data_IF_955960924174
#
_entry.id   IF_955960924174
#
_cell.length_a   1.000
_cell.length_b   1.000
_cell.length_c   1.000
_cell.angle_alpha   90.00
_cell.angle_beta   90.00
_cell.angle_gamma   90.00
#
_symmetry.space_group_name_H-M   'P 1'
#
loop_
_entity.id
_entity.type
_entity.pdbx_description
1 polymer ?
#
# COMPACT_ATOMS: atom_id res chain seq x y z
N UNK A 1 -14.95 -68.66 -18.04
CA UNK A 1 -15.31 -67.72 -16.79
C UNK A 1 -15.66 -66.36 -16.69
N UNK A 2 -17.27 -66.51 -16.66
CA UNK A 2 -17.71 -66.45 -15.47
C UNK A 2 -17.58 -65.41 -14.15
N UNK A 3 -17.65 -64.48 -13.94
CA UNK A 3 -19.19 -63.89 -14.51
C UNK A 3 -19.41 -62.41 -14.13
N UNK A 4 -20.34 -62.29 -14.99
CA UNK A 4 -21.24 -60.37 -14.68
C UNK A 4 -22.26 -60.40 -13.60
N UNK A 5 -22.75 -59.18 -13.03
CA UNK A 5 -23.84 -58.59 -12.37
C UNK A 5 -23.40 -58.68 -10.89
N UNK A 6 -23.50 -57.27 -10.07
CA UNK A 6 -24.82 -57.18 -9.70
C UNK A 6 -25.09 -55.25 -9.56
N UNK A 7 -25.85 -54.99 -9.77
CA UNK A 7 -26.54 -53.70 -9.83
C UNK A 7 -26.69 -53.53 -8.51
N UNK A 8 -26.83 -52.29 -7.75
CA UNK A 8 -28.08 -51.86 -6.96
C UNK A 8 -28.70 -49.95 -6.67
N UNK A 9 -29.45 -49.63 -7.83
CA UNK A 9 -29.99 -48.63 -7.61
C UNK A 9 -31.22 -48.92 -6.53
N UNK A 10 -31.58 -47.34 -6.06
CA UNK A 10 -32.19 -47.07 -4.94
C UNK A 10 -32.61 -45.47 -5.86
N UNK A 11 -33.87 -45.16 -6.28
CA UNK A 11 -33.91 -43.99 -6.66
C UNK A 11 -34.83 -43.52 -6.04
N UNK A 12 -35.22 -41.85 -5.58
CA UNK A 12 -36.60 -41.93 -5.74
C UNK A 12 -36.78 -40.75 -6.42
N UNK A 13 -37.77 -39.93 -7.51
CA UNK A 13 -38.05 -38.93 -8.40
C UNK A 13 -38.91 -38.11 -7.72
N UNK A 14 -39.26 -36.82 -8.53
CA UNK A 14 -38.65 -35.32 -8.40
C UNK A 14 -39.83 -34.61 -7.71
N UNK A 15 -39.65 -33.48 -7.54
CA UNK A 15 -40.67 -32.12 -7.40
C UNK A 15 -40.53 -31.17 -8.26
N UNK A 16 -40.71 -31.03 -9.72
CA UNK A 16 -41.29 -29.74 -9.85
C UNK A 16 -42.54 -28.60 -8.98
N UNK A 17 -42.18 -27.62 -8.73
CA UNK A 17 -43.11 -26.51 -9.11
C UNK A 17 -42.54 -25.25 -7.98
N UNK A 18 -43.05 -24.35 -8.97
CA UNK A 18 -43.12 -23.01 -8.69
C UNK A 18 -42.36 -21.72 -7.82
N UNK A 19 -42.38 -20.80 -8.81
CA UNK A 19 -42.05 -19.54 -8.15
C UNK A 19 -40.85 -18.57 -7.98
N UNK A 20 -40.33 -18.40 -8.93
CA UNK A 20 -40.14 -16.85 -8.67
C UNK A 20 -40.76 -15.47 -7.90
N UNK A 21 -39.88 -15.00 -7.11
CA UNK A 21 -40.53 -13.47 -7.34
C UNK A 21 -39.27 -12.70 -7.73
N UNK A 22 -39.31 -11.79 -8.88
CA UNK A 22 -38.85 -10.67 -9.24
C UNK A 22 -38.85 -9.78 -8.33
N UNK A 23 -37.87 -8.68 -8.04
CA UNK A 23 -37.48 -7.80 -6.99
C UNK A 23 -36.53 -6.69 -8.05
N UNK A 24 -37.24 -5.70 -7.43
CA UNK A 24 -37.65 -4.56 -8.76
C UNK A 24 -36.44 -4.01 -9.82
N UNK A 25 -36.42 -3.85 -10.85
CA UNK A 25 -35.79 -2.78 -11.83
C UNK A 25 -36.42 -1.38 -10.84
N UNK A 26 -35.43 -0.51 -10.53
CA UNK A 26 -35.87 0.78 -10.69
C UNK A 26 -34.57 1.65 -11.78
N UNK A 27 -35.45 1.72 -12.74
CA UNK A 27 -34.51 3.11 -13.71
C UNK A 27 -33.87 3.96 -12.97
N UNK A 28 -32.32 4.35 -13.23
CA UNK A 28 -32.25 5.50 -13.33
C UNK A 28 -32.78 7.05 -12.96
N UNK A 29 -32.23 7.60 -12.35
CA UNK A 29 -32.19 9.09 -11.65
C UNK A 29 -30.76 9.12 -11.65
N UNK A 30 -30.64 10.06 -12.77
CA UNK A 30 -29.31 11.19 -13.44
C UNK A 30 -28.55 11.86 -11.86
N UNK A 31 -27.58 11.48 -11.49
CA UNK A 31 -27.08 12.68 -11.31
C UNK A 31 -25.68 12.85 -11.63
N UNK A 32 -25.52 13.18 -12.87
CA UNK A 32 -24.11 13.78 -13.37
C UNK A 32 -23.26 14.91 -12.15
N UNK A 33 -22.08 14.14 -11.54
CA UNK A 33 -20.91 14.96 -10.60
C UNK A 33 -19.60 13.98 -11.60
N UNK A 34 -19.22 14.46 -12.47
CA UNK A 34 -18.25 14.24 -13.33
C UNK A 34 -17.14 15.15 -12.41
N UNK A 35 -16.40 14.48 -11.21
CA UNK A 35 -14.97 15.09 -11.02
C UNK A 35 -13.60 13.87 -11.56
N UNK A 36 -13.32 14.77 -12.78
CA UNK A 36 -11.73 13.85 -12.62
C UNK A 36 -10.93 14.12 -11.81
N UNK A 37 -10.20 12.96 -11.65
CA UNK A 37 -9.06 13.54 -11.06
C UNK A 37 -7.64 13.69 -11.66
N UNK A 38 -6.68 14.76 -11.26
CA UNK A 38 -5.76 15.07 -12.04
C UNK A 38 -4.47 13.81 -12.49
N UNK A 39 -4.10 13.58 -13.07
CA UNK A 39 -2.90 12.20 -13.64
C UNK A 39 -1.79 13.32 -12.22
N UNK A 40 -0.84 12.75 -11.73
CA UNK A 40 0.33 12.38 -11.03
C UNK A 40 1.39 13.28 -11.66
N UNK A 41 1.40 14.56 -11.32
CA UNK A 41 2.55 15.38 -11.44
C UNK A 41 4.23 15.23 -11.32
N UNK A 42 4.74 14.78 -11.79
CA UNK A 42 6.48 14.31 -11.92
C UNK A 42 7.16 16.48 -11.86
N UNK A 43 8.40 16.13 -11.54
CA UNK A 43 9.45 17.21 -11.42
C UNK A 43 8.92 18.40 -10.14
N UNK A 44 10.75 17.92 -9.92
CA UNK A 44 11.25 18.74 -9.05
C UNK A 44 11.28 20.00 -9.45
N UNK A 45 11.29 21.55 -8.29
CA UNK A 45 12.00 22.84 -8.27
C UNK A 45 12.60 23.16 -6.72
N UNK A 46 13.56 23.18 -7.16
CA UNK A 46 14.30 24.05 -6.10
C UNK A 46 14.23 25.68 -5.67
N UNK A 47 13.77 25.71 -4.26
CA UNK A 47 13.83 26.92 -3.66
C UNK A 47 14.45 28.44 -4.06
N UNK A 48 14.15 28.73 -5.07
CA UNK A 48 14.48 30.66 -5.71
C UNK A 48 14.73 31.30 -4.67
N UNK A 49 14.93 32.28 -4.96
CA UNK A 49 15.67 33.57 -3.87
C UNK A 49 14.18 34.65 -3.84
N UNK A 50 14.44 35.16 -2.28
CA UNK A 50 13.59 35.79 -1.73
C UNK A 50 13.77 37.23 -2.32
N UNK A 51 13.02 37.79 -2.78
CA UNK A 51 12.88 39.27 -3.72
C UNK A 51 13.32 39.73 -2.52
N UNK A 52 14.42 40.81 -3.02
CA UNK A 52 15.05 42.27 -2.33
C UNK A 52 14.15 43.03 -2.79
N UNK A 53 13.32 44.18 -2.14
CA UNK A 53 13.11 45.63 -2.42
C UNK A 53 14.36 46.34 -2.63
N UNK A 54 14.48 47.93 -3.20
CA UNK A 54 15.73 47.96 -3.10
C UNK A 54 15.52 49.43 -2.06
N UNK A 55 16.11 49.99 -1.02
CA UNK A 55 16.07 50.84 -0.27
C UNK A 55 16.05 52.13 -0.60
N UNK A 56 15.65 53.18 -0.82
CA UNK A 56 15.23 54.54 -1.11
C UNK A 56 15.97 55.45 -0.08
N UNK A 57 16.67 55.93 -0.64
CA UNK A 57 17.92 56.91 1.15
C UNK A 57 17.39 57.83 1.49
N UNK A 58 17.53 58.37 2.41
CA UNK A 58 17.46 59.52 3.27
C UNK A 58 18.22 59.65 3.97
N UNK A 59 19.62 60.37 4.03
CA UNK A 59 20.49 60.89 4.96
C UNK A 59 20.01 62.03 6.18
N UNK A 60 20.64 61.57 7.46
CA UNK A 60 20.37 62.18 8.85
C UNK A 60 20.55 63.23 8.95
N UNK A 61 20.18 64.03 9.56
CA UNK A 61 20.33 65.02 10.54
C UNK A 61 21.26 64.74 11.66
N UNK A 62 22.22 65.85 12.20
CA UNK A 62 23.12 64.96 13.37
C UNK A 62 22.98 66.00 14.24
N UNK A 63 23.12 65.73 15.34
CA UNK A 63 23.37 66.54 16.83
C UNK A 63 22.41 66.08 17.72
N UNK A 64 22.62 66.69 19.76
CA UNK A 64 23.30 65.68 19.79
C UNK A 64 22.40 64.87 21.55
N UNK A 65 22.94 64.11 21.70
CA UNK A 65 23.52 63.60 23.52
C UNK A 65 22.18 63.55 24.56
N UNK A 66 21.54 62.61 24.80
CA UNK A 66 21.17 62.54 25.86
C UNK A 66 21.24 61.16 26.29
N UNK A 67 22.05 60.69 26.60
CA UNK A 67 22.24 59.09 27.02
C UNK A 67 20.80 58.52 28.34
N UNK A 68 20.25 57.95 27.58
CA UNK A 68 19.35 57.12 28.50
C UNK A 68 19.85 55.39 28.49
N UNK A 69 19.85 54.90 29.67
CA UNK A 69 20.59 53.83 29.75
C UNK A 69 18.99 52.87 29.57
N UNK A 70 19.34 52.15 28.35
CA UNK A 70 18.07 50.85 28.43
C UNK A 70 18.90 50.15 29.15
N UNK A 71 17.70 49.00 29.65
CA UNK A 71 18.40 47.52 30.02
C UNK A 71 17.98 46.70 29.21
N UNK A 72 19.08 46.12 28.72
CA UNK A 72 18.99 45.31 28.17
C UNK A 72 18.45 44.26 28.41
N UNK A 73 16.68 44.42 27.78
CA UNK A 73 16.25 43.22 27.96
C UNK A 73 16.84 42.01 27.76
N UNK A 74 17.20 40.83 28.68
CA UNK A 74 17.78 39.63 28.33
C UNK A 74 16.97 39.20 27.05
N UNK A 75 17.83 38.73 25.89
CA UNK A 75 18.17 38.48 24.58
C UNK A 75 16.85 37.21 24.32
N UNK A 76 15.59 37.86 23.99
CA UNK A 76 14.28 37.14 23.95
C UNK A 76 14.50 36.02 23.65
N UNK A 77 14.38 34.76 24.25
CA UNK A 77 14.67 33.39 23.79
C UNK A 77 13.47 32.68 22.53
N UNK A 78 14.49 32.88 21.14
CA UNK A 78 13.74 32.41 19.74
C UNK A 78 13.19 31.27 20.15
N UNK A 79 11.99 30.96 19.49
CA UNK A 79 10.90 29.80 20.33
C UNK A 79 11.93 29.05 19.35
N UNK A 80 12.16 28.06 19.94
CA UNK A 80 12.79 26.55 19.58
C UNK A 80 11.83 26.78 18.49
N UNK A 81 12.41 26.19 16.67
CA UNK A 81 11.33 25.62 15.54
C UNK A 81 10.97 24.62 15.90
N UNK A 82 9.69 24.87 15.78
CA UNK A 82 8.44 23.43 16.57
C UNK A 82 9.32 22.26 16.16
N UNK A 83 9.43 21.36 16.48
CA UNK A 83 9.92 20.01 16.63
C UNK A 83 8.98 19.11 15.74
N UNK A 84 10.05 18.31 14.32
CA UNK A 84 9.49 18.08 13.62
C UNK A 84 8.75 16.97 14.37
N UNK A 85 7.38 16.83 14.26
CA UNK A 85 6.54 15.15 14.98
C UNK A 85 7.30 13.96 14.36
N UNK A 86 7.71 13.89 13.03
CA UNK A 86 9.05 12.35 12.67
C UNK A 86 9.80 12.23 13.39
N UNK A 87 10.56 13.24 13.83
CA UNK A 87 11.72 13.08 14.74
C UNK A 87 11.80 13.04 16.13
N UNK A 88 9.80 13.73 16.68
CA UNK A 88 9.85 13.26 18.26
C UNK A 88 9.72 11.64 18.32
N UNK A 89 8.60 11.18 16.91
CA UNK A 89 8.41 9.74 17.07
C UNK A 89 9.68 8.94 16.85
N UNK A 90 10.65 9.24 16.20
CA UNK A 90 11.91 8.40 16.16
C UNK A 90 12.93 8.52 17.18
N UNK A 91 12.74 9.97 18.10
CA UNK A 91 13.39 9.69 19.22
C UNK A 91 12.77 8.86 20.85
N UNK A 92 11.64 8.86 20.50
CA UNK A 92 10.16 7.86 21.11
C UNK A 92 10.69 6.64 20.87
N UNK A 93 10.65 5.98 19.81
CA UNK A 93 10.82 4.57 19.23
C UNK A 93 12.52 4.55 19.65
N UNK A 94 13.54 5.15 19.40
CA UNK A 94 14.68 4.55 19.41
C UNK A 94 15.45 4.63 20.80
N UNK A 95 14.63 5.33 21.68
CA UNK A 95 14.70 5.34 23.37
C UNK A 95 14.45 3.98 24.29
N UNK A 96 13.23 3.70 23.22
CA UNK A 96 12.45 2.61 23.95
C UNK A 96 13.15 1.18 23.36
N UNK A 97 13.43 0.87 22.11
CA UNK A 97 14.54 0.18 20.86
C UNK A 97 15.57 -0.06 22.54
N UNK A 98 16.08 1.06 23.04
CA UNK A 98 17.38 0.79 23.58
C UNK A 98 17.05 0.21 24.17
N UNK A 99 16.14 0.41 24.97
CA UNK A 99 15.94 0.01 26.53
C UNK A 99 15.24 -1.43 26.96
N UNK A 100 14.79 -1.70 26.03
CA UNK A 100 14.02 -2.95 25.94
C UNK A 100 13.98 -4.36 26.02
N UNK A 101 13.88 -5.40 26.62
CA UNK A 101 14.37 -6.42 26.14
C UNK A 101 13.46 -7.86 25.32
N UNK A 102 12.44 -7.02 24.91
CA UNK A 102 11.53 -7.76 24.10
C UNK A 102 10.90 -6.60 22.86
N UNK A 103 11.97 -6.48 21.40
CA UNK A 103 11.61 -5.47 20.95
C UNK A 103 10.28 -5.80 19.78
N UNK A 104 10.06 -6.80 20.16
CA UNK A 104 8.68 -7.39 19.31
C UNK A 104 7.65 -6.57 19.39
N UNK A 105 7.24 -5.95 20.47
CA UNK A 105 5.93 -5.27 20.77
C UNK A 105 6.15 -3.75 20.30
N UNK A 106 7.10 -3.05 20.53
CA UNK A 106 7.12 -1.96 19.69
C UNK A 106 7.29 -1.76 18.39
N UNK A 107 7.58 -2.94 17.92
CA UNK A 107 7.73 -3.18 16.34
C UNK A 107 6.10 -3.00 15.85
N UNK A 108 5.13 -4.43 16.51
CA UNK A 108 3.98 -4.08 16.45
C UNK A 108 3.09 -3.02 16.38
N UNK A 109 3.21 -1.90 17.37
CA UNK A 109 2.53 -0.64 17.48
C UNK A 109 3.23 0.29 16.49
N UNK A 110 4.56 -0.26 15.82
CA UNK A 110 4.79 0.86 14.94
C UNK A 110 3.88 0.72 13.54
N UNK A 111 4.39 -0.64 13.04
CA UNK A 111 3.29 -1.58 11.92
C UNK A 111 1.92 -1.65 12.28
N UNK A 112 1.12 -1.45 13.20
CA UNK A 112 -0.17 -1.32 12.99
C UNK A 112 -0.30 0.43 13.17
N UNK A 113 0.53 1.36 13.39
CA UNK A 113 0.22 2.88 13.13
C UNK A 113 0.20 3.16 11.54
N UNK A 114 1.10 2.20 11.11
CA UNK A 114 1.60 2.13 9.47
C UNK A 114 0.40 1.39 8.39
N UNK A 115 -0.39 1.40 8.84
CA UNK A 115 -1.58 0.68 8.52
C UNK A 115 -3.29 1.56 8.48
N UNK A 116 -2.39 3.03 9.06
CA UNK A 116 -3.10 4.26 9.51
C UNK A 116 -2.89 4.69 7.43
N UNK A 117 -3.89 5.31 6.85
CA UNK A 117 -4.41 5.70 5.96
C UNK A 117 -3.15 6.86 5.70
N UNK A 118 -2.60 6.91 4.68
CA UNK A 118 -1.17 7.75 4.11
C UNK A 118 0.26 7.53 5.09
N UNK A 119 0.12 6.75 5.65
CA UNK A 119 1.45 6.49 6.67
C UNK A 119 2.08 5.69 6.70
N UNK A 120 1.77 4.37 5.42
CA UNK A 120 2.64 3.47 5.40
C UNK A 120 4.14 3.60 4.99
N UNK A 121 4.49 4.61 4.09
CA UNK A 121 5.70 5.00 3.88
C UNK A 121 6.84 5.85 4.89
N UNK A 122 5.75 6.78 5.95
CA UNK A 122 6.37 7.50 6.58
C UNK A 122 6.86 6.12 7.53
N UNK A 123 6.11 5.25 8.23
CA UNK A 123 6.33 3.98 9.00
C UNK A 123 7.70 3.19 8.61
N UNK A 124 7.37 3.31 7.43
CA UNK A 124 8.36 2.10 6.83
C UNK A 124 10.22 2.69 6.74
N UNK A 125 9.68 4.18 6.48
CA UNK A 125 10.94 4.89 6.42
C UNK A 125 11.56 5.08 8.03
N UNK A 126 10.78 5.57 8.83
CA UNK A 126 10.93 4.87 10.42
C UNK A 126 11.58 3.84 11.21
N UNK A 127 10.90 2.97 10.65
CA UNK A 127 11.72 1.28 10.94
C UNK A 127 13.00 1.19 10.02
N UNK A 128 13.32 1.39 8.75
CA UNK A 128 14.18 1.80 8.31
C UNK A 128 15.48 2.71 9.14
N UNK A 129 15.22 3.17 9.43
CA UNK A 129 15.77 4.41 9.94
C UNK A 129 16.43 4.07 11.88
N UNK A 130 15.60 3.52 12.35
CA UNK A 130 15.86 2.52 13.35
C UNK A 130 16.98 1.53 13.08
N UNK A 131 16.97 0.67 12.14
CA UNK A 131 18.00 -0.09 11.98
C UNK A 131 19.20 -0.07 12.46
N UNK A 132 20.02 1.02 11.98
CA UNK A 132 21.26 1.18 12.29
C UNK A 132 21.55 1.65 13.73
N UNK A 133 20.29 2.02 13.99
CA UNK A 133 20.78 2.84 15.91
C UNK A 133 20.93 1.06 16.86
N UNK A 134 20.98 0.03 15.92
CA UNK A 134 21.18 -0.72 17.25
C UNK A 134 22.45 -1.23 17.67
N UNK A 135 22.56 -1.35 18.38
CA UNK A 135 24.31 -1.31 19.26
C UNK A 135 25.05 -1.77 18.64
N UNK A 136 24.54 -3.62 18.82
CA UNK A 136 25.43 -4.58 18.24
C UNK A 136 24.78 -4.99 17.11
N UNK A 137 25.81 -6.00 16.14
CA UNK A 137 25.14 -6.82 14.93
C UNK A 137 24.12 -7.64 15.53
N UNK A 138 24.20 -8.35 16.51
CA UNK A 138 22.98 -9.54 17.17
C UNK A 138 22.00 -8.62 16.94
N UNK A 139 21.78 -7.87 17.88
CA UNK A 139 20.69 -6.63 17.82
C UNK A 139 19.72 -6.08 16.71
N UNK A 140 20.65 -5.54 15.76
CA UNK A 140 20.46 -5.69 14.70
C UNK A 140 19.83 -6.66 13.15
N UNK A 141 20.65 -8.16 13.52
CA UNK A 141 19.54 -9.23 12.63
C UNK A 141 18.22 -9.81 14.13
N UNK A 142 18.01 -9.90 14.98
CA UNK A 142 17.29 -9.53 15.79
C UNK A 142 16.07 -8.78 15.64
N UNK A 143 16.65 -7.19 15.41
CA UNK A 143 16.15 -6.09 14.94
C UNK A 143 14.81 -6.03 13.44
N UNK A 144 16.14 -6.81 12.43
CA UNK A 144 15.03 -7.43 11.34
C UNK A 144 14.54 -8.63 11.23
N UNK A 145 14.68 -9.44 12.04
CA UNK A 145 14.01 -10.68 11.93
C UNK A 145 12.35 -10.50 12.65
N UNK A 146 12.75 -9.44 13.44
CA UNK A 146 11.40 -8.78 14.53
C UNK A 146 10.60 -8.05 13.46
N UNK A 147 10.79 -7.02 12.49
CA UNK A 147 10.34 -6.20 12.20
C UNK A 147 9.46 -6.92 10.68
N UNK A 148 10.66 -8.18 10.17
CA UNK A 148 9.82 -8.99 9.05
C UNK A 148 9.02 -10.02 9.70
N UNK A 149 8.82 -10.80 11.00
CA UNK A 149 8.00 -11.82 11.69
C UNK A 149 6.97 -11.05 12.14
N UNK A 150 7.12 -9.86 12.32
CA UNK A 150 5.70 -8.72 12.78
C UNK A 150 4.57 -8.39 11.56
N UNK A 151 5.85 -7.80 10.24
CA UNK A 151 4.75 -7.79 8.69
C UNK A 151 4.24 -8.52 8.53
N UNK A 152 4.91 -9.54 8.54
CA UNK A 152 4.04 -11.34 7.99
C UNK A 152 3.11 -11.93 8.63
N UNK A 153 3.15 -11.56 9.97
CA UNK A 153 2.19 -11.55 11.18
C UNK A 153 0.84 -11.24 10.87
N UNK A 154 0.97 -9.70 10.87
CA UNK A 154 0.16 -8.65 10.35
C UNK A 154 -0.95 -8.71 9.18
N UNK A 155 0.21 -9.40 8.18
CA UNK A 155 -0.35 -9.93 6.80
C UNK A 155 -1.53 -11.19 6.63
N UNK A 156 -1.02 -11.77 7.54
CA UNK A 156 -1.42 -13.33 7.69
C UNK A 156 -2.69 -13.11 8.78
N UNK A 157 -2.59 -12.23 9.80
CA UNK A 157 -4.01 -12.37 10.32
C UNK A 157 -4.87 -11.38 9.68
N UNK A 158 -4.84 -10.72 8.53
CA UNK A 158 -5.41 -9.88 7.66
C UNK A 158 -5.86 -11.18 6.82
N UNK A 159 -5.26 -11.72 5.93
CA UNK A 159 -5.52 -12.72 4.88
C UNK A 159 -6.32 -13.97 4.74
N UNK A 160 -4.93 -14.90 6.03
CA UNK A 160 -5.33 -15.88 6.17
C UNK A 160 -6.26 -16.41 7.22
N UNK A 161 -6.41 -15.28 8.20
CA UNK A 161 -7.40 -15.34 9.11
C UNK A 161 -9.04 -14.80 8.88
N UNK A 162 -8.62 -14.39 7.60
CA UNK A 162 -10.37 -13.83 7.03
C UNK A 162 -10.81 -12.55 7.44
N UNK A 163 -10.04 -11.94 7.63
CA UNK A 163 -10.48 -10.53 8.73
C UNK A 163 -10.94 -9.30 6.99
N UNK A 164 -9.96 -10.22 6.39
CA UNK A 164 -10.01 -9.14 4.66
C UNK A 164 -12.13 -9.71 4.27
N UNK A 165 -12.48 -10.73 4.71
CA UNK A 165 -13.65 -11.02 4.08
C UNK A 165 -15.11 -9.90 5.21
N UNK A 166 -14.59 -9.93 6.23
CA UNK A 166 -15.26 -9.30 7.15
C UNK A 166 -15.66 -7.94 6.66
N UNK A 167 -13.93 -6.82 6.15
CA UNK A 167 -14.12 -5.53 5.71
C UNK A 167 -14.98 -5.55 3.82
N UNK A 168 -14.57 -6.64 3.77
CA UNK A 168 -14.96 -6.64 2.07
C UNK A 168 -17.13 -6.86 2.12
N UNK A 169 -17.00 -7.28 3.08
CA UNK A 169 -18.87 -7.69 3.47
C UNK A 169 -19.44 -6.41 4.03
N UNK A 170 -18.69 -5.75 4.92
CA UNK A 170 -18.94 -4.27 5.48
C UNK A 170 -18.67 -3.39 4.62
N UNK A 171 -17.71 -3.24 3.76
CA UNK A 171 -17.51 -2.27 2.44
C UNK A 171 -18.21 -2.58 1.07
N UNK A 172 -18.83 -3.21 0.78
CA UNK A 172 -19.83 -3.35 -0.57
C UNK A 172 -18.99 -2.51 -1.80
N UNK A 173 -18.58 -1.50 -1.48
CA UNK A 173 -17.17 -0.37 -2.78
C UNK A 173 -16.33 -0.04 -1.37
N UNK A 174 -15.33 -0.77 -1.44
CA UNK A 174 -14.26 -0.58 -0.70
C UNK A 174 -13.88 0.59 -1.26
N UNK A 175 -12.87 1.58 -0.53
CA UNK A 175 -12.08 2.77 -0.90
C UNK A 175 -10.72 2.51 -0.81
N UNK A 176 -9.86 2.41 -1.78
CA UNK A 176 -8.09 2.38 -1.60
C UNK A 176 -7.25 2.77 -0.52
N UNK A 177 -7.88 3.87 0.11
CA UNK A 177 -7.24 4.71 0.99
C UNK A 177 -7.79 4.16 2.35
N UNK A 178 -9.20 3.66 2.46
CA UNK A 178 -9.63 3.63 3.64
C UNK A 178 -9.78 1.74 4.03
N UNK A 179 -9.30 1.34 3.11
CA UNK A 179 -9.28 -0.24 3.58
C UNK A 179 -8.14 -0.73 4.41
N UNK A 180 -8.26 -1.27 5.52
CA UNK A 180 -7.44 -1.51 6.27
C UNK A 180 -6.20 -2.60 5.56
N UNK A 181 -7.08 -3.84 4.79
CA UNK A 181 -6.41 -4.63 3.80
C UNK A 181 -5.27 -4.44 2.50
N UNK A 182 -5.94 -3.14 2.09
CA UNK A 182 -4.93 -2.66 1.37
C UNK A 182 -3.92 -1.62 2.00
N UNK A 183 -4.04 -1.23 2.46
CA UNK A 183 -3.04 -0.44 3.93
C UNK A 183 -2.03 -1.29 4.90
N UNK A 184 -2.30 -2.37 4.49
CA UNK A 184 -1.47 -3.26 5.36
C UNK A 184 -0.40 -3.71 4.18
N UNK A 185 -1.31 -4.34 2.83
CA UNK A 185 -0.34 -4.63 1.48
C UNK A 185 0.50 -3.25 1.05
N UNK A 186 0.42 -2.28 1.03
CA UNK A 186 0.96 -0.96 0.87
C UNK A 186 2.23 -0.33 1.65
N UNK A 187 1.89 -1.33 3.18
CA UNK A 187 2.92 -0.71 4.09
C UNK A 187 4.02 -2.46 3.36
N UNK A 188 4.15 -3.56 3.55
CA UNK A 188 4.27 -4.46 3.06
C UNK A 188 5.34 -4.32 1.48
N UNK A 189 4.50 -3.30 0.89
CA UNK A 189 5.17 -2.78 -0.12
C UNK A 189 6.52 -2.01 -0.03
N UNK A 190 6.05 -0.90 0.90
CA UNK A 190 7.13 0.18 1.50
C UNK A 190 8.24 -0.39 2.35
N UNK A 191 7.73 -1.40 2.98
CA UNK A 191 9.33 -2.14 3.96
C UNK A 191 9.44 -3.04 3.08
N UNK A 192 9.73 -3.03 1.54
CA UNK A 192 9.83 -3.91 0.63
C UNK A 192 10.91 -2.49 -0.31
N UNK A 193 10.73 -1.80 -0.24
CA UNK A 193 10.87 -0.44 -0.84
C UNK A 193 12.25 0.18 0.13
N UNK A 194 12.02 0.09 0.95
CA UNK A 194 13.59 0.52 2.16
C UNK A 194 14.25 -1.03 2.85
N UNK A 195 14.00 -1.57 2.00
CA UNK A 195 15.30 -2.96 1.97
C UNK A 195 15.09 -3.85 3.52
N UNK A 196 13.76 -3.37 4.12
CA UNK A 196 13.33 -4.32 5.35
C UNK A 196 13.00 -5.16 5.15
N UNK A 197 12.11 -6.08 3.93
CA UNK A 197 11.75 -6.87 3.51
C UNK A 197 12.49 -7.90 2.32
N UNK A 198 12.76 -8.84 2.51
CA UNK A 198 13.30 -9.66 0.80
C UNK A 198 11.95 -9.76 0.10
N UNK A 199 12.78 -9.83 -1.11
CA UNK A 199 11.76 -10.17 -2.20
C UNK A 199 10.84 -11.65 -2.52
N UNK A 200 11.46 -12.62 -2.38
CA UNK A 200 10.74 -13.71 -1.65
C UNK A 200 9.84 -13.49 -1.08
N UNK A 201 9.32 -12.48 0.00
CA UNK A 201 8.08 -12.39 0.51
C UNK A 201 7.20 -11.74 0.32
N UNK A 202 7.54 -10.48 -0.69
CA UNK A 202 6.87 -9.91 -1.74
C UNK A 202 6.35 -11.03 -2.22
N UNK A 203 6.70 -11.87 -2.94
CA UNK A 203 6.25 -12.70 -3.64
C UNK A 203 4.93 -13.84 -3.15
N UNK A 204 5.95 -14.02 -2.13
CA UNK A 204 4.84 -14.94 -0.62
C UNK A 204 3.49 -14.08 -0.91
N UNK A 205 3.59 -13.08 -0.24
CA UNK A 205 2.71 -12.43 -0.21
C UNK A 205 1.78 -11.92 -1.53
N UNK A 206 2.02 -11.61 -2.85
CA UNK A 206 1.29 -11.95 -3.92
C UNK A 206 0.82 -13.16 -4.28
N UNK A 207 1.30 -14.43 -4.02
CA UNK A 207 0.86 -15.62 -4.02
C UNK A 207 -0.15 -16.03 -3.85
N UNK A 208 0.04 -15.65 -2.02
CA UNK A 208 -1.38 -15.85 -1.30
C UNK A 208 -2.68 -14.73 -1.53
N UNK A 209 -2.72 -13.52 -2.12
CA UNK A 209 -3.64 -12.83 -2.20
C UNK A 209 -3.99 -13.31 -3.76
N UNK A 210 -3.63 -13.53 -4.58
CA UNK A 210 -3.74 -14.17 -6.08
C UNK A 210 -4.31 -15.55 -6.21
N UNK A 211 -3.80 -16.81 -4.99
CA UNK A 211 -3.85 -18.09 -5.07
C UNK A 211 -5.32 -18.32 -4.34
N UNK A 212 -6.25 -17.56 -3.71
CA UNK A 212 -7.30 -17.53 -2.88
C UNK A 212 -8.36 -17.39 -3.56
N UNK A 213 -9.76 -17.49 -3.53
CA UNK A 213 -11.11 -17.33 -4.26
C UNK A 213 -10.95 -15.15 -4.99
N UNK A 214 -10.60 -14.89 -6.04
CA UNK A 214 -11.15 -13.87 -6.38
C UNK A 214 -11.73 -12.71 -5.66
N UNK A 215 -11.45 -11.85 -5.19
CA UNK A 215 -12.23 -10.37 -4.86
C UNK A 215 -11.96 -9.27 -5.04
N UNK A 216 -12.06 -8.10 -5.17
CA UNK A 216 -12.05 -7.17 -5.79
C UNK A 216 -10.90 -6.55 -4.62
N UNK A 217 -11.10 -6.64 -3.25
CA UNK A 217 -10.40 -6.05 -2.32
C UNK A 217 -8.79 -6.89 -2.43
N UNK A 218 -8.81 -7.43 -2.69
CA UNK A 218 -7.55 -8.63 -2.87
C UNK A 218 -6.43 -8.10 -4.13
N UNK A 219 -7.54 -7.73 -5.14
CA UNK A 219 -7.03 -6.89 -6.24
C UNK A 219 -6.13 -5.79 -5.93
N UNK A 220 -7.29 -4.88 -5.41
CA UNK A 220 -6.22 -3.68 -4.61
C UNK A 220 -5.04 -3.76 -3.86
N UNK A 221 -5.53 -4.96 -2.96
CA UNK A 221 -4.09 -5.25 -1.71
C UNK A 221 -3.14 -5.58 -3.14
N UNK A 222 -2.90 -6.48 -3.96
CA UNK A 222 -1.74 -6.59 -4.73
C UNK A 222 -1.47 -5.52 -5.24
N UNK A 223 -2.33 -4.73 -6.03
CA UNK A 223 -2.29 -3.49 -6.34
C UNK A 223 -1.51 -2.26 -5.68
N UNK A 224 -1.59 -2.31 -4.66
CA UNK A 224 -1.06 -1.58 -3.52
C UNK A 224 0.13 -1.81 -3.13
N UNK A 225 0.83 -3.12 -2.62
CA UNK A 225 1.90 -3.82 -2.67
C UNK A 225 2.68 -3.55 -3.92
N UNK A 226 2.62 -3.73 -5.17
CA UNK A 226 3.56 -3.85 -6.13
C UNK A 226 3.37 -2.16 -6.34
N UNK A 227 2.30 -1.19 -6.34
CA UNK A 227 2.67 0.74 -6.59
C UNK A 227 4.02 0.59 -5.39
N UNK A 228 3.65 0.03 -4.24
CA UNK A 228 4.23 0.43 -2.96
C UNK A 228 5.71 0.11 -3.08
N UNK A 229 5.86 -1.11 -3.64
CA UNK A 229 7.15 -1.90 -3.65
C UNK A 229 7.99 -1.03 -5.13
N UNK A 230 7.29 -0.55 -6.15
CA UNK A 230 7.90 -0.15 -6.53
C UNK A 230 9.22 -0.56 -8.22
N UNK A 231 9.58 -0.34 -8.82
CA UNK A 231 10.20 -1.16 -9.96
C UNK A 231 11.29 -2.20 -9.67
N UNK A 232 11.67 -1.96 -8.42
CA UNK A 232 13.14 -2.87 -8.12
C UNK A 232 12.35 -4.12 -7.83
N UNK A 233 11.13 -4.21 -7.48
CA UNK A 233 10.59 -5.41 -7.41
C UNK A 233 10.69 -6.67 -8.64
N UNK A 234 10.84 -5.99 -10.30
CA UNK A 234 10.92 -6.93 -11.13
C UNK A 234 12.30 -6.76 -11.50
N UNK A 235 13.03 -6.15 -11.37
CA UNK A 235 14.93 -6.55 -11.76
C UNK A 235 15.40 -7.90 -11.93
N UNK A 236 15.68 -8.38 -13.00
CA UNK A 236 16.83 -9.44 -13.09
C UNK A 236 16.39 -10.72 -13.35
N UNK A 237 16.62 -11.67 -13.00
CA UNK A 237 16.07 -13.57 -13.50
C UNK A 237 15.15 -13.85 -12.75
N UNK A 238 13.97 -12.60 -12.18
CA UNK A 238 13.17 -13.04 -11.41
C UNK A 238 11.62 -13.30 -12.29
N UNK A 239 12.12 -12.88 -13.87
CA UNK A 239 10.54 -12.17 -14.58
C UNK A 239 9.66 -13.80 -14.93
N UNK A 240 10.41 -14.85 -15.01
CA UNK A 240 9.06 -15.70 -15.49
C UNK A 240 8.27 -16.22 -14.29
N UNK A 241 9.13 -15.74 -12.88
CA UNK A 241 8.21 -15.80 -12.00
C UNK A 241 7.12 -15.00 -11.29
N UNK A 242 7.24 -13.68 -11.73
CA UNK A 242 6.63 -12.22 -11.81
C UNK A 242 5.47 -12.64 -12.81
N UNK A 243 6.02 -13.00 -14.66
CA UNK A 243 4.93 -13.89 -15.17
C UNK A 243 3.32 -14.23 -14.86
N UNK A 244 4.79 -15.54 -14.09
CA UNK A 244 4.06 -16.85 -13.70
C UNK A 244 2.98 -16.39 -12.49
N UNK A 245 3.08 -15.50 -11.85
CA UNK A 245 2.64 -14.97 -10.79
C UNK A 245 1.47 -13.93 -10.89
N UNK A 246 1.08 -13.03 -11.48
CA UNK A 246 0.20 -12.31 -12.12
C UNK A 246 -0.38 -12.49 -13.07
N UNK A 247 -0.29 -14.03 -13.84
CA UNK A 247 -1.21 -14.37 -14.84
C UNK A 247 -2.76 -14.63 -14.12
N UNK A 248 -3.27 -14.99 -13.12
CA UNK A 248 -4.26 -14.86 -12.83
C UNK A 248 -4.49 -13.68 -12.27
N UNK A 249 -4.28 -12.85 -12.45
CA UNK A 249 -4.73 -11.65 -12.18
C UNK A 249 -5.21 -10.76 -13.38
N UNK A 250 -4.90 -11.47 -14.70
CA UNK A 250 -5.42 -11.06 -15.90
C UNK A 250 -6.52 -11.69 -16.29
N UNK A 251 -7.10 -12.70 -15.60
CA UNK A 251 -8.30 -13.65 -15.61
C UNK A 251 -9.52 -13.13 -16.34
N UNK A 252 -9.88 -13.48 -17.47
CA UNK A 252 -11.53 -12.92 -18.03
C UNK A 252 -12.24 -14.14 -17.59
N UNK A 253 -13.76 -13.97 -17.36
CA UNK A 253 -14.57 -14.85 -17.38
C UNK A 253 -14.86 -14.74 -18.85
N UNK A 254 -15.20 -15.91 -18.88
CA UNK A 254 -15.63 -16.25 -20.23
C UNK A 254 -16.89 -15.83 -20.91
N UNK A 255 -17.83 -15.52 -20.14
CA UNK A 255 -19.47 -15.05 -20.58
C UNK A 255 -19.21 -13.77 -20.92
N UNK A 256 -18.95 -12.93 -19.84
CA UNK A 256 -19.06 -11.53 -19.73
C UNK A 256 -17.57 -10.86 -20.49
N UNK A 257 -16.85 -11.70 -20.58
CA UNK A 257 -15.40 -11.03 -20.72
C UNK A 257 -14.51 -10.16 -19.69
N UNK A 258 -15.25 -9.94 -18.73
CA UNK A 258 -14.63 -8.75 -17.61
C UNK A 258 -14.14 -9.91 -16.32
N UNK A 259 -12.82 -9.10 -16.11
CA UNK A 259 -12.05 -9.63 -15.18
C UNK A 259 -12.56 -10.56 -14.01
N UNK A 260 -11.89 -11.98 -13.44
CA UNK A 260 -12.87 -12.18 -12.47
C UNK A 260 -12.78 -12.07 -11.11
N UNK A 261 -11.90 -11.03 -11.28
CA UNK A 261 -11.74 -10.09 -9.76
C UNK A 261 -12.98 -9.12 -9.37
N UNK A 262 -13.79 -8.51 -10.70
CA UNK A 262 -15.14 -8.48 -9.57
C UNK A 262 -15.44 -7.41 -10.91
N UNK A 263 -16.72 -7.12 -11.68
CA UNK A 263 -16.94 -6.51 -12.97
C UNK A 263 -17.47 -5.23 -12.89
N UNK A 264 -16.43 -4.26 -12.35
CA UNK A 264 -16.29 -2.99 -11.70
C UNK A 264 -15.25 -2.67 -12.83
N UNK A 265 -15.87 -1.12 -13.61
CA UNK A 265 -14.88 -0.39 -14.20
C UNK A 265 -13.45 -0.12 -13.48
N UNK A 266 -13.79 0.15 -12.34
CA UNK A 266 -12.89 -0.05 -11.24
C UNK A 266 -11.71 -0.93 -11.17
N UNK A 267 -11.98 -2.03 -11.47
CA UNK A 267 -11.71 -3.54 -12.16
C UNK A 267 -10.43 -3.18 -12.70
N UNK A 268 -11.28 -3.15 -13.77
CA UNK A 268 -9.91 -2.87 -15.28
C UNK A 268 -8.97 -1.70 -15.31
N UNK A 269 -9.62 -0.41 -14.29
CA UNK A 269 -8.48 0.44 -14.33
C UNK A 269 -7.26 -0.12 -13.39
N UNK A 270 -7.56 -1.27 -12.57
CA UNK A 270 -6.57 -1.67 -11.43
C UNK A 270 -5.82 -2.59 -12.46
N UNK A 271 -6.32 -3.26 -13.21
CA UNK A 271 -5.45 -4.12 -13.91
C UNK A 271 -4.85 -3.73 -15.19
N UNK A 272 -5.16 -2.59 -15.48
CA UNK A 272 -4.15 -1.86 -16.72
C UNK A 272 -3.11 -1.12 -16.12
N UNK A 273 -3.63 -0.74 -14.84
CA UNK A 273 -1.82 0.42 -14.00
C UNK A 273 -1.54 -1.27 -13.70
N UNK A 274 -1.88 -2.07 -13.57
CA UNK A 274 -1.29 -3.28 -13.07
C UNK A 274 0.02 -3.48 -14.41
N UNK A 275 -0.82 -3.62 -15.58
CA UNK A 275 -0.25 -4.19 -16.51
C UNK A 275 1.21 -3.24 -17.22
N UNK A 276 0.53 -1.74 -17.07
CA UNK A 276 1.38 -0.44 -17.12
C UNK A 276 2.79 -0.75 -16.21
N UNK A 277 2.73 -0.35 -15.48
CA UNK A 277 3.76 -0.77 -14.30
C UNK A 277 4.77 -2.14 -14.41
N UNK A 278 3.70 -3.50 -14.67
CA UNK A 278 4.74 -4.22 -15.08
C UNK A 278 5.13 -4.48 -16.56
N UNK A 279 4.66 -3.93 -17.67
CA UNK A 279 4.91 -3.44 -19.19
C UNK A 279 6.51 -2.52 -18.40
N UNK A 280 6.60 -1.39 -17.86
CA UNK A 280 7.83 -1.03 -17.32
C UNK A 280 9.11 -1.53 -16.93
N UNK A 281 8.95 -2.84 -16.61
CA UNK A 281 9.81 -3.75 -15.97
C UNK A 281 9.89 -4.75 -16.72
N UNK A 282 9.18 -5.08 -18.09
CA UNK A 282 9.57 -5.90 -19.02
C UNK A 282 9.86 -5.66 -20.32
N UNK A 283 11.16 -5.45 -21.17
CA UNK A 283 11.51 -5.16 -22.50
C UNK A 283 10.08 -5.75 -23.43
N UNK A 284 9.94 -4.99 -24.13
CA UNK A 284 8.77 -4.67 -25.48
C UNK A 284 7.98 -6.40 -26.20
N UNK A 285 8.69 -7.20 -25.78
CA UNK A 285 9.08 -8.15 -26.80
C UNK A 285 7.80 -9.18 -26.74
N UNK A 286 7.40 -9.28 -25.03
CA UNK A 286 6.31 -10.28 -24.80
C UNK A 286 5.00 -9.91 -24.33
N UNK A 287 4.83 -8.13 -24.45
CA UNK A 287 3.52 -7.60 -24.59
C UNK A 287 2.64 -7.60 -24.80
N UNK A 288 3.14 -8.06 -26.33
CA UNK A 288 1.67 -8.31 -26.96
C UNK A 288 1.21 -9.83 -27.07
N UNK A 289 1.61 -10.67 -26.62
CA UNK A 289 0.82 -11.90 -26.32
C UNK A 289 0.20 -11.53 -24.67
N UNK A 290 0.66 -10.77 -23.92
CA UNK A 290 -0.45 -10.01 -22.57
C UNK A 290 -1.86 -9.18 -22.91
N UNK A 291 -0.99 -8.55 -24.28
CA UNK A 291 -2.50 -7.64 -24.52
C UNK A 291 -3.49 -8.07 -25.48
N UNK A 292 -3.22 -9.27 -26.33
CA UNK A 292 -3.55 -10.19 -27.52
C UNK A 292 -4.64 -10.78 -26.34
N UNK A 293 -3.97 -11.34 -25.17
CA UNK A 293 -5.29 -11.68 -23.93
C UNK A 293 -5.74 -10.52 -23.71
N UNK A 294 -5.70 -9.62 -23.11
CA UNK A 294 -6.40 -8.10 -22.49
C UNK A 294 -7.63 -8.07 -23.60
N UNK A 295 -7.23 -8.21 -24.72
CA UNK A 295 -8.10 -7.21 -26.00
C UNK A 295 -9.04 -8.76 -26.78
N UNK A 296 -8.64 -9.90 -26.18
CA UNK A 296 -9.48 -10.53 -26.67
C UNK A 296 -10.97 -11.28 -25.44
#
# INVERSE_FOLDING_TARGET
MSKDLLYSTRGFVPNEQAATPRAPSVASTLSTDSRSWPPPSSVYSTPELVHSQPIAGVSPPVTPDTARPFYHAPPTAIPLPPTDPAEELYKHYRDQLANVTDIAQPITELLEAGVTPSQEKVVAALLARLAPHTINPQRRAAYLSAVRLQAIQLFRGNFDDGAWQAEATAQPHPRYLTSRSVNISALLGSLFQVGLFPIEDLFICIERLVSAPPAFLKLMAVHALVVHAGPESCAGDVRERVIALFNPVFDRDRETGAFVWGPTEQSDLLVRDLMEMLKGYFTSDNMSAIREQAHA
#
